data_IF_851142802376
#
_entry.id   IF_851142802376
#
_cell.length_a   1.000
_cell.length_b   1.000
_cell.length_c   1.000
_cell.angle_alpha   90.00
_cell.angle_beta   90.00
_cell.angle_gamma   90.00
#
_symmetry.space_group_name_H-M   'P 1'
#
loop_
_entity.id
_entity.type
_entity.pdbx_description
1 polymer ?
#
# COMPACT_ATOMS: atom_id res chain seq x y z
N UNK A 1 12.59 -0.52 14.64
CA UNK A 1 12.80 -0.25 13.14
C UNK A 1 11.38 0.75 13.06
N UNK A 2 11.17 1.75 12.36
CA UNK A 2 9.96 2.90 12.02
C UNK A 2 9.50 2.75 10.98
N UNK A 3 8.20 2.17 10.49
CA UNK A 3 7.82 2.12 8.79
C UNK A 3 6.54 3.80 9.47
N UNK A 4 6.28 4.62 8.51
CA UNK A 4 5.74 5.41 8.31
C UNK A 4 4.62 4.71 6.74
N UNK A 5 3.46 4.40 6.53
CA UNK A 5 2.43 4.26 5.99
C UNK A 5 1.57 5.95 5.75
N UNK A 6 1.30 6.16 4.55
CA UNK A 6 0.65 6.82 3.88
C UNK A 6 -0.25 6.72 2.91
N UNK A 7 -1.84 6.95 3.65
CA UNK A 7 -3.04 7.07 2.61
C UNK A 7 -3.25 8.55 1.46
N UNK A 8 -3.87 7.83 0.84
CA UNK A 8 -3.88 8.49 -0.30
C UNK A 8 -3.15 9.97 -0.57
N UNK A 9 -2.72 10.01 -1.20
CA UNK A 9 -2.17 11.32 -1.87
C UNK A 9 -2.50 11.87 -2.98
N UNK A 10 -3.20 12.79 -2.63
CA UNK A 10 -4.30 13.84 -3.71
C UNK A 10 -3.40 14.80 -3.91
N UNK A 11 -3.13 14.60 -5.58
CA UNK A 11 -2.42 15.67 -6.18
C UNK A 11 -0.97 16.48 -5.80
N UNK A 12 -0.85 17.56 -6.58
CA UNK A 12 0.08 18.07 -5.96
C UNK A 12 0.50 18.58 -4.59
N UNK A 13 -0.68 19.30 -4.62
CA UNK A 13 -0.71 19.45 -2.92
C UNK A 13 -0.62 18.72 -1.56
N UNK A 14 -1.48 17.00 -2.31
CA UNK A 14 -0.49 16.17 -1.34
C UNK A 14 0.86 15.57 -1.06
N UNK A 15 1.43 15.78 -2.59
CA UNK A 15 3.00 15.78 -2.37
C UNK A 15 3.79 16.73 -1.96
N UNK A 16 3.55 17.97 -1.92
CA UNK A 16 4.10 19.39 -0.71
C UNK A 16 4.08 18.93 0.11
N UNK A 17 2.49 18.20 0.93
CA UNK A 17 2.73 18.06 1.85
C UNK A 17 3.06 16.66 2.71
N UNK A 18 3.28 16.17 1.96
CA UNK A 18 4.37 14.72 2.17
C UNK A 18 5.67 15.05 2.71
N UNK A 19 6.15 15.77 1.56
CA UNK A 19 7.54 16.41 1.60
C UNK A 19 7.83 17.13 2.73
N UNK A 20 7.03 18.04 3.04
CA UNK A 20 6.67 18.96 4.83
C UNK A 20 6.66 18.41 5.73
N UNK A 21 5.89 16.71 5.44
CA UNK A 21 5.31 16.13 6.75
C UNK A 21 6.86 15.39 6.91
N UNK A 22 7.64 14.78 5.99
CA UNK A 22 8.73 13.76 5.89
C UNK A 22 9.73 14.72 6.64
N UNK A 23 10.40 16.50 6.31
CA UNK A 23 11.12 17.20 6.94
C UNK A 23 10.76 17.53 8.48
N UNK A 24 9.70 17.40 8.84
CA UNK A 24 9.28 18.06 10.44
C UNK A 24 9.19 17.10 11.26
N UNK A 25 8.92 15.48 11.01
CA UNK A 25 9.05 14.60 11.75
C UNK A 25 10.36 14.53 12.59
N UNK A 26 9.97 14.53 13.55
CA UNK A 26 11.39 14.70 14.97
C UNK A 26 11.89 13.41 15.20
N UNK A 27 11.24 12.17 14.44
CA UNK A 27 11.28 11.12 14.38
C UNK A 27 12.42 10.44 13.21
N UNK A 28 13.50 9.37 13.36
CA UNK A 28 14.08 9.00 12.70
C UNK A 28 13.09 7.46 11.87
N UNK A 29 12.31 8.06 10.87
CA UNK A 29 11.65 6.61 9.90
C UNK A 29 12.69 5.92 9.25
N UNK A 30 12.62 4.70 8.78
CA UNK A 30 13.48 3.88 8.35
C UNK A 30 12.73 3.26 7.05
N UNK A 31 11.46 3.27 6.73
CA UNK A 31 10.91 2.67 5.68
C UNK A 31 9.52 3.38 5.15
N UNK A 32 9.65 3.99 4.56
CA UNK A 32 8.26 4.50 3.95
C UNK A 32 7.12 4.07 2.55
N UNK A 33 5.98 3.83 3.50
CA UNK A 33 5.75 2.89 2.36
C UNK A 33 4.24 4.53 1.68
N UNK A 34 3.63 4.80 0.36
CA UNK A 34 2.45 5.56 0.31
C UNK A 34 2.02 4.90 -1.12
N UNK A 35 0.38 5.37 -0.37
CA UNK A 35 -0.53 5.29 -1.22
C UNK A 35 -0.69 6.18 -2.15
N UNK A 36 -0.12 6.47 -3.64
CA UNK A 36 -0.27 7.40 -4.69
C UNK A 36 -1.00 7.51 -6.07
N UNK A 37 -2.22 6.96 -5.76
CA UNK A 37 -3.25 6.54 -6.90
C UNK A 37 -4.36 7.94 -7.17
N UNK A 38 -3.92 8.28 -6.24
CA UNK A 38 -4.32 10.12 -6.59
C UNK A 38 -3.59 11.17 -6.42
N UNK A 39 -2.46 10.85 -6.86
CA UNK A 39 -1.52 11.98 -7.19
C UNK A 39 -1.42 12.78 -8.32
N UNK A 40 -2.24 12.22 -9.45
CA UNK A 40 -2.45 13.14 -10.70
C UNK A 40 -3.53 13.40 -11.04
N UNK A 41 -3.80 14.52 -10.06
CA UNK A 41 -4.85 15.12 -10.02
C UNK A 41 -6.38 14.68 -9.86
N UNK A 42 -5.77 13.36 -8.63
CA UNK A 42 -7.29 12.94 -7.61
C UNK A 42 -7.25 11.49 -8.63
N UNK A 43 -6.75 10.87 -9.66
CA UNK A 43 -6.85 9.87 -10.51
C UNK A 43 -5.49 9.39 -11.10
N UNK A 44 -4.81 8.37 -10.84
CA UNK A 44 -3.76 7.84 -11.20
C UNK A 44 -2.32 8.35 -10.91
N UNK A 45 -1.25 7.98 -11.44
CA UNK A 45 -0.05 8.47 -11.33
C UNK A 45 0.66 8.88 -12.49
N UNK A 46 1.32 10.02 -12.34
CA UNK A 46 2.14 10.20 -13.97
C UNK A 46 3.73 10.04 -13.33
N UNK A 47 4.12 9.79 -14.49
CA UNK A 47 5.70 9.60 -14.42
C UNK A 47 6.32 10.56 -13.73
N UNK A 48 5.96 11.56 -13.69
CA UNK A 48 6.29 13.52 -12.93
C UNK A 48 5.68 13.06 -11.75
N UNK A 49 4.88 12.51 -11.40
CA UNK A 49 4.38 12.56 -9.65
C UNK A 49 5.48 11.38 -9.02
N UNK A 50 5.31 10.23 -9.61
CA UNK A 50 6.43 8.64 -9.39
C UNK A 50 8.02 9.48 -8.88
N UNK A 51 8.32 10.14 -10.26
CA UNK A 51 9.55 10.70 -9.61
C UNK A 51 9.54 11.81 -8.33
N UNK A 52 8.71 12.53 -8.53
CA UNK A 52 8.78 13.63 -7.55
C UNK A 52 8.32 12.83 -6.07
N UNK A 53 8.02 11.76 -6.26
CA UNK A 53 7.24 10.90 -4.78
C UNK A 53 8.85 10.31 -4.49
N UNK A 54 9.52 9.57 -5.41
CA UNK A 54 10.40 8.82 -4.92
C UNK A 54 11.67 9.68 -4.75
N UNK A 55 11.90 10.87 -5.32
CA UNK A 55 13.34 11.95 -4.70
C UNK A 55 12.54 11.95 -3.30
N UNK A 56 11.64 12.02 -2.65
CA UNK A 56 10.97 11.75 -1.50
C UNK A 56 11.65 10.97 -0.05
N UNK A 57 12.54 10.01 -0.75
CA UNK A 57 13.39 8.57 -0.57
C UNK A 57 11.75 7.92 0.47
N UNK A 58 10.78 8.00 -0.21
CA UNK A 58 10.18 6.89 -0.49
C UNK A 58 10.40 5.42 -1.23
N UNK A 59 10.19 4.27 0.16
CA UNK A 59 10.79 3.57 -0.35
C UNK A 59 9.61 2.76 -1.05
N UNK A 60 8.65 2.40 -1.30
CA UNK A 60 7.25 1.87 -1.84
C UNK A 60 6.23 2.81 -2.01
N UNK A 61 5.91 2.74 -3.38
CA UNK A 61 4.27 3.09 -4.01
C UNK A 61 3.40 2.62 -4.01
N UNK A 62 2.55 2.31 -3.28
CA UNK A 62 0.72 1.61 -4.01
C UNK A 62 0.11 1.99 -4.15
N UNK A 63 -0.73 1.36 -4.83
CA UNK A 63 -2.05 2.06 -5.61
C UNK A 63 -3.59 1.57 -5.57
N UNK A 64 -4.17 1.86 -5.86
CA UNK A 64 -5.44 1.09 -5.74
C UNK A 64 -6.59 1.01 -7.42
N UNK A 65 -7.97 1.43 -6.94
CA UNK A 65 -8.95 1.38 -8.09
C UNK A 65 -8.28 2.58 -9.50
N UNK A 66 -7.40 3.63 -8.54
CA UNK A 66 -7.41 4.86 -9.85
C UNK A 66 -5.85 4.11 -10.50
N UNK A 67 -5.40 3.01 -10.57
CA UNK A 67 -3.69 2.33 -10.92
C UNK A 67 -4.17 2.59 -12.78
N UNK A 68 -5.11 2.60 -13.03
CA UNK A 68 -5.00 3.22 -14.77
C UNK A 68 -5.37 4.09 -14.90
N UNK A 69 -5.44 5.31 -14.13
CA UNK A 69 -6.55 6.37 -14.51
C UNK A 69 -5.69 7.11 -15.39
N UNK A 70 -3.85 7.31 -15.52
CA UNK A 70 -3.21 7.52 -16.30
C UNK A 70 -2.34 6.66 -17.50
N UNK A 71 -2.45 6.99 -18.60
CA UNK A 71 -1.80 5.99 -19.61
C UNK A 71 -0.23 5.86 -19.52
N UNK A 72 0.22 6.64 -18.81
CA UNK A 72 1.58 7.04 -18.53
C UNK A 72 2.17 6.05 -17.24
N UNK A 73 1.49 5.30 -16.66
CA UNK A 73 1.93 4.27 -15.82
C UNK A 73 2.15 3.14 -16.62
N UNK A 74 2.25 3.07 -17.80
CA UNK A 74 2.14 1.77 -18.71
C UNK A 74 4.01 1.63 -18.87
N UNK A 75 4.50 3.21 -18.79
CA UNK A 75 6.19 3.19 -19.21
C UNK A 75 6.93 2.84 -17.57
N UNK A 76 6.43 2.91 -16.43
CA UNK A 76 6.96 2.13 -15.12
C UNK A 76 6.09 1.13 -14.57
N UNK A 77 5.31 1.18 -14.70
CA UNK A 77 4.34 -0.09 -14.05
C UNK A 77 5.63 -1.43 -13.57
N UNK A 78 6.07 -1.52 -13.81
CA UNK A 78 7.14 -3.13 -13.67
C UNK A 78 8.11 -2.03 -12.62
N UNK A 79 8.50 -1.19 -12.38
CA UNK A 79 9.27 -0.13 -11.61
C UNK A 79 9.52 -1.15 -10.26
N UNK A 80 10.46 -0.99 -9.44
CA UNK A 80 10.64 -2.39 -8.04
C UNK A 80 9.75 -1.69 -7.02
N UNK A 81 9.66 -0.88 -7.10
CA UNK A 81 9.06 0.03 -6.18
C UNK A 81 7.79 0.62 -6.08
N UNK A 82 6.58 0.53 -7.39
CA UNK A 82 5.34 0.22 -8.06
C UNK A 82 4.99 -0.87 -7.52
N UNK A 83 3.74 -0.53 -6.80
CA UNK A 83 2.67 -1.89 -6.06
C UNK A 83 1.11 -1.59 -7.06
N UNK A 84 0.92 -2.52 -7.79
CA UNK A 84 -1.11 -2.52 -8.38
C UNK A 84 -1.19 -3.48 -7.06
N UNK A 85 -2.74 -2.90 -7.33
CA UNK A 85 -3.56 -3.91 -6.35
C UNK A 85 -3.01 -5.58 -6.98
N UNK A 86 -2.46 -6.66 -5.95
CA UNK A 86 -1.97 -7.89 -6.24
C UNK A 86 -3.48 -8.69 -7.06
N UNK A 87 -4.70 -8.37 -5.95
CA UNK A 87 -5.84 -9.28 -6.41
C UNK A 87 -6.38 -8.77 -8.17
N UNK A 88 -6.14 -7.79 -8.85
CA UNK A 88 -6.97 -7.33 -10.25
C UNK A 88 -6.00 -9.17 -10.87
N UNK A 89 -6.93 -9.58 -12.15
CA UNK A 89 -7.16 -10.73 -12.69
C UNK A 89 -5.36 -10.87 -13.37
N UNK A 90 -5.42 -12.37 -13.00
CA UNK A 90 -4.21 -13.13 -13.54
C UNK A 90 -3.69 -12.81 -15.01
N UNK A 91 -2.64 -12.11 -15.37
CA UNK A 91 -2.07 -11.79 -15.91
C UNK A 91 -1.99 -10.05 -16.53
N UNK A 92 -2.48 -9.19 -16.13
CA UNK A 92 -2.06 -8.00 -15.86
C UNK A 92 -0.70 -7.27 -15.36
N UNK A 93 -0.15 -6.19 -16.34
CA UNK A 93 1.01 -6.17 -15.97
C UNK A 93 1.36 -5.49 -14.85
N UNK A 94 2.44 -5.28 -13.91
CA UNK A 94 2.83 -4.57 -13.01
C UNK A 94 2.73 -6.02 -11.69
N UNK A 95 3.42 -5.50 -10.67
CA UNK A 95 3.48 -6.10 -9.26
C UNK A 95 2.58 -6.08 -8.59
N UNK A 96 1.89 -6.79 -7.27
CA UNK A 96 1.22 -6.64 -6.07
C UNK A 96 1.92 -6.95 -4.98
N UNK A 97 3.23 -7.45 -5.03
CA UNK A 97 4.17 -7.71 -4.22
C UNK A 97 5.49 -6.97 -4.49
N UNK A 98 5.99 -6.54 -3.46
CA UNK A 98 7.38 -6.35 -3.34
C UNK A 98 8.04 -6.38 -2.09
N UNK A 99 9.44 -6.89 -2.08
CA UNK A 99 10.19 -7.96 -1.23
C UNK A 99 11.47 -6.60 -0.96
N UNK A 100 11.48 -5.65 0.29
CA UNK A 100 12.86 -4.73 -0.01
C UNK A 100 13.63 -5.05 1.76
N UNK A 101 14.92 -4.28 1.88
CA UNK A 101 15.89 -4.88 2.89
C UNK A 101 15.86 -3.48 3.44
N UNK A 102 15.55 -3.25 4.37
CA UNK A 102 15.86 -2.28 5.39
C UNK A 102 16.39 -2.69 6.84
N UNK A 103 17.73 -1.91 7.42
CA UNK A 103 18.27 -2.35 8.08
C UNK A 103 18.66 -3.82 8.79
N UNK A 104 19.21 -4.63 7.68
CA UNK A 104 19.12 -5.79 7.61
C UNK A 104 18.11 -7.23 7.96
N UNK A 105 16.87 -6.04 7.75
CA UNK A 105 15.57 -7.11 7.57
C UNK A 105 15.16 -7.22 6.00
N UNK A 106 14.15 -8.33 6.22
CA UNK A 106 13.07 -8.19 4.69
C UNK A 106 11.62 -7.64 4.96
N UNK A 107 11.38 -7.13 4.33
CA UNK A 107 10.35 -6.19 4.58
C UNK A 107 9.51 -6.82 2.90
N UNK A 108 8.39 -7.67 3.29
CA UNK A 108 7.01 -7.60 2.30
C UNK A 108 6.02 -6.69 2.49
N UNK A 109 5.77 -5.84 1.29
CA UNK A 109 4.42 -4.56 0.75
C UNK A 109 3.63 -5.61 0.01
N UNK A 110 2.46 -5.64 0.64
CA UNK A 110 1.64 -6.50 -0.62
C UNK A 110 -0.03 -4.90 -1.02
N UNK A 111 0.07 -4.75 -1.68
CA UNK A 111 -1.22 -3.97 -1.97
C UNK A 111 -2.49 -4.70 -2.62
N UNK A 112 -3.43 -4.46 -1.79
CA UNK A 112 -4.93 -5.20 -2.22
C UNK A 112 -5.93 -4.49 -2.61
N UNK A 113 -6.82 -4.77 -3.20
CA UNK A 113 -7.86 -4.07 -3.40
C UNK A 113 -9.40 -4.68 -2.67
N UNK A 114 -10.49 -3.97 -1.90
CA UNK A 114 -11.62 -4.93 -1.77
C UNK A 114 -12.19 -4.64 -2.86
N UNK A 115 -14.22 -5.52 -2.50
CA UNK A 115 -14.49 -6.01 -3.49
C UNK A 115 -15.95 -4.91 -2.93
N UNK A 116 -16.18 -5.04 -1.69
CA UNK A 116 -17.65 -4.30 -0.80
C UNK A 116 -17.26 -2.82 -1.55
N UNK A 117 -18.71 -2.25 -2.55
CA UNK A 117 -18.64 -1.30 -2.99
C UNK A 117 -17.66 -0.39 -3.94
N UNK A 118 -16.78 -1.59 -4.35
CA UNK A 118 -15.30 -1.16 -4.92
C UNK A 118 -15.86 -1.51 -6.80
N UNK A 119 -15.95 -0.12 -7.36
CA UNK A 119 -16.41 -0.71 -8.99
C UNK A 119 -15.46 -1.45 -10.00
N UNK A 120 -14.49 -2.23 -9.33
CA UNK A 120 -13.45 -2.88 -9.99
C UNK A 120 -13.46 -4.23 -9.81
N UNK A 121 -13.17 -4.79 -11.38
CA UNK A 121 -13.50 -6.38 -11.17
C UNK A 121 -11.19 -6.81 -10.55
N UNK A 122 -11.99 -7.57 -9.43
CA UNK A 122 -10.58 -8.27 -9.13
C UNK A 122 -10.96 -9.40 -7.91
N UNK A 123 -10.09 -10.63 -8.04
CA UNK A 123 -10.00 -11.33 -7.70
C UNK A 123 -10.53 -11.66 -5.92
N UNK A 124 -10.39 -12.68 -5.32
CA UNK A 124 -11.17 -12.51 -3.61
C UNK A 124 -9.93 -12.10 -2.64
N UNK A 125 -9.67 -10.56 -2.36
CA UNK A 125 -8.57 -10.52 -1.71
C UNK A 125 -8.20 -11.33 -0.73
N UNK A 126 -9.13 -11.87 0.48
CA UNK A 126 -9.06 -12.71 1.40
C UNK A 126 -8.35 -13.98 0.48
N UNK A 127 -8.41 -14.60 -0.35
CA UNK A 127 -7.78 -15.86 -0.82
C UNK A 127 -6.51 -15.64 -1.38
N UNK A 128 -6.21 -14.19 -2.16
CA UNK A 128 -4.81 -13.69 -3.00
C UNK A 128 -4.15 -13.51 -1.65
N UNK A 129 -4.50 -12.81 -0.21
CA UNK A 129 -3.78 -12.52 0.56
C UNK A 129 -3.44 -13.98 1.25
N UNK A 130 -4.35 -14.61 1.45
CA UNK A 130 -3.53 -15.83 2.22
C UNK A 130 -2.47 -16.40 1.79
N UNK A 131 -2.95 -16.80 0.10
CA UNK A 131 -1.92 -17.43 -0.14
C UNK A 131 -0.65 -16.42 -0.35
N UNK A 132 -0.72 -15.12 -0.67
CA UNK A 132 0.15 -14.56 -0.70
C UNK A 132 1.45 -14.67 1.10
N UNK A 133 0.97 -14.50 1.74
CA UNK A 133 1.33 -14.20 3.35
C UNK A 133 1.90 -15.80 3.30
N UNK A 134 1.01 -16.82 3.03
CA UNK A 134 1.80 -18.24 3.42
C UNK A 134 2.95 -18.37 2.53
N UNK A 135 2.74 -18.29 1.22
CA UNK A 135 4.38 -18.02 0.65
C UNK A 135 5.35 -17.32 1.23
N UNK A 136 5.51 -16.47 1.86
CA UNK A 136 6.30 -15.55 2.36
C UNK A 136 6.49 -15.57 3.97
N UNK A 137 5.84 -16.82 4.56
CA UNK A 137 6.11 -17.06 5.85
C UNK A 137 7.78 -17.92 6.17
N UNK A 138 8.47 -17.48 7.12
CA UNK A 138 9.83 -17.45 7.17
C UNK A 138 10.80 -17.33 6.19
N UNK A 139 10.71 -16.42 4.81
CA UNK A 139 11.52 -16.09 4.21
C UNK A 139 11.54 -14.29 4.45
N UNK A 140 10.80 -13.25 5.10
CA UNK A 140 10.96 -12.34 4.89
C UNK A 140 10.52 -11.97 6.88
N UNK A 141 11.08 -10.68 6.93
CA UNK A 141 10.89 -10.65 8.73
C UNK A 141 9.56 -10.07 9.27
N UNK A 142 9.18 -9.41 8.11
CA UNK A 142 7.75 -8.28 8.32
C UNK A 142 6.98 -8.41 7.03
N UNK A 143 5.70 -8.37 7.38
CA UNK A 143 4.83 -8.20 6.56
C UNK A 143 3.71 -6.72 6.69
N UNK A 144 3.88 -5.79 5.46
CA UNK A 144 2.62 -4.97 5.43
C UNK A 144 1.65 -4.92 4.11
N UNK A 145 0.23 -4.91 4.38
CA UNK A 145 -0.64 -4.60 3.82
C UNK A 145 -1.29 -3.30 3.48
N UNK A 146 -1.54 -2.67 2.78
CA UNK A 146 -1.54 -1.89 2.10
C UNK A 146 -3.45 -2.00 1.53
N UNK A 147 -4.56 -2.30 2.05
CA UNK A 147 -5.97 -2.60 1.95
C UNK A 147 -6.57 -1.46 1.59
N UNK A 148 -6.60 -1.37 0.05
CA UNK A 148 -7.01 -0.12 -0.47
C UNK A 148 -8.63 -0.57 -0.70
N UNK A 149 -9.82 -0.42 0.29
CA UNK A 149 -10.53 -0.58 0.01
C UNK A 149 -11.83 0.67 0.95
N UNK A 150 -13.43 0.39 0.18
CA UNK A 150 -14.38 1.47 0.74
C UNK A 150 -14.83 0.91 2.12
N UNK A 151 -15.05 -0.22 2.01
CA UNK A 151 -16.39 -0.61 3.39
C UNK A 151 -15.11 -1.02 4.40
N UNK A 152 -15.59 -0.45 5.15
CA UNK A 152 -14.79 -0.66 6.79
C UNK A 152 -14.60 -1.63 7.32
N UNK A 153 -16.03 -2.47 7.34
CA UNK A 153 -16.56 -4.03 7.50
C UNK A 153 -15.20 -4.72 6.94
N UNK A 154 -14.87 -4.93 5.51
CA UNK A 154 -14.12 -5.44 4.82
C UNK A 154 -12.44 -5.41 5.40
N UNK A 155 -12.07 -4.11 5.82
CA UNK A 155 -10.65 -4.11 6.25
C UNK A 155 -10.68 -4.87 7.87
N UNK A 156 -11.57 -4.36 8.28
CA UNK A 156 -11.69 -4.71 9.71
C UNK A 156 -11.78 -6.46 9.57
N UNK A 157 -12.09 -7.33 8.73
CA UNK A 157 -12.27 -8.57 8.24
C UNK A 157 -11.13 -9.53 8.06
N UNK A 158 -10.18 -8.37 7.44
CA UNK A 158 -8.86 -8.70 6.69
C UNK A 158 -8.02 -8.21 7.38
N UNK A 159 -7.87 -7.68 8.51
CA UNK A 159 -7.21 -7.77 9.61
C UNK A 159 -7.13 -8.38 10.76
N UNK A 160 -8.46 -9.29 11.31
CA UNK A 160 -8.94 -10.13 12.06
C UNK A 160 -8.10 -11.09 11.01
N UNK A 161 -8.71 -11.58 10.17
CA UNK A 161 -8.62 -12.99 8.80
C UNK A 161 -6.48 -13.00 9.34
N UNK A 162 -6.07 -12.18 9.26
CA UNK A 162 -4.35 -12.05 9.03
C UNK A 162 -3.54 -12.24 10.32
N UNK A 163 -4.36 -11.92 11.50
CA UNK A 163 -4.05 -11.43 12.72
C UNK A 163 -2.63 -12.41 13.26
N UNK A 164 -1.91 -12.33 13.42
CA UNK A 164 -0.44 -13.05 14.12
C UNK A 164 0.23 -13.60 12.54
N UNK A 165 -0.61 -13.29 11.65
CA UNK A 165 0.31 -13.89 9.89
C UNK A 165 0.52 -12.69 9.66
N UNK A 166 0.52 -11.08 9.57
CA UNK A 166 1.86 -10.19 9.31
C UNK A 166 1.75 -9.01 10.28
N UNK A 167 2.82 -8.10 10.26
CA UNK A 167 3.43 -7.34 11.02
C UNK A 167 2.59 -5.85 11.22
N UNK A 168 1.11 -5.59 9.67
CA UNK A 168 0.25 -4.99 10.22
C UNK A 168 -0.48 -4.88 8.57
N UNK A 169 -1.56 -4.30 8.80
CA UNK A 169 -2.46 -3.91 8.11
C UNK A 169 -3.19 -2.17 8.44
N UNK A 170 -2.99 -1.82 6.94
CA UNK A 170 -3.61 -0.48 7.10
C UNK A 170 -4.74 -0.25 6.34
N UNK A 171 -5.81 0.90 5.78
CA UNK A 171 -6.70 1.03 5.15
C UNK A 171 -6.36 2.01 4.37
N UNK A 172 -7.05 1.75 2.95
CA UNK A 172 -6.91 3.44 2.08
C UNK A 172 -8.23 3.59 1.36
N UNK A 173 -8.53 4.54 0.46
CA UNK A 173 -9.74 4.70 -0.39
C UNK A 173 -10.66 5.93 -0.15
N UNK A 174 -10.85 5.79 1.42
CA UNK A 174 -11.72 6.82 1.59
C UNK A 174 -11.61 8.17 1.97
N UNK A 175 -10.55 8.54 1.92
CA UNK A 175 -9.99 9.59 2.11
C UNK A 175 -10.31 9.51 3.38
N UNK A 176 -10.65 9.27 4.24
CA UNK A 176 -11.22 9.97 5.73
C UNK A 176 -10.42 8.72 7.55
N UNK A 177 -9.66 9.61 7.86
CA UNK A 177 -8.47 9.61 8.88
C UNK A 177 -10.02 8.40 10.14
N UNK A 178 -9.64 7.37 10.58
CA UNK A 178 -10.34 6.68 11.77
C UNK A 178 -9.63 6.61 12.90
N UNK A 179 -10.31 6.26 14.17
CA UNK A 179 -9.45 5.91 15.25
C UNK A 179 -9.59 4.69 16.20
N UNK A 180 -9.30 3.79 15.08
CA UNK A 180 -9.64 2.48 15.22
C UNK A 180 -8.22 1.36 15.00
N UNK A 181 -7.32 2.53 15.54
CA UNK A 181 -6.35 1.77 15.47
C UNK A 181 -5.72 1.01 16.72
N UNK A 182 -5.19 -0.42 16.62
CA UNK A 182 -4.78 -1.13 17.54
C UNK A 182 -4.00 -2.30 17.31
N UNK A 183 -3.40 -2.68 18.30
CA UNK A 183 -2.94 -4.47 17.85
C UNK A 183 -3.76 -5.28 18.48
N UNK A 184 -4.06 -6.15 17.58
CA UNK A 184 -4.89 -7.38 17.41
C UNK A 184 -4.60 -8.41 18.30
N UNK A 185 -5.20 -9.38 18.92
CA UNK A 185 -5.02 -10.36 19.51
C UNK A 185 -3.50 -11.11 19.55
N UNK A 186 -3.11 -11.44 18.28
CA UNK A 186 -2.23 -12.22 17.97
C UNK A 186 -1.18 -11.08 17.53
N UNK A 187 -0.93 -10.16 17.87
CA UNK A 187 0.20 -9.10 17.80
C UNK A 187 0.39 -8.31 16.49
N UNK A 188 -0.75 -8.47 15.41
CA UNK A 188 -1.02 -7.73 14.52
C UNK A 188 -0.99 -6.73 14.55
N UNK A 189 -0.83 -5.55 13.67
CA UNK A 189 -0.87 -3.72 13.73
C UNK A 189 -2.28 -3.78 13.10
N UNK A 190 -3.53 -2.79 13.19
CA UNK A 190 -4.20 -2.67 12.63
C UNK A 190 -4.54 -1.06 12.19
#
# INVERSE_FOLDING_TARGET
>A
MKVLAVGDLIGGAGIKKLKLALNNINEKIDFVIVNAENSAEGMGITQKNFDDIIALNVDVITMGNHTWGKKDIFSFIDHPKLLRPANYSKGVVGKGLGIYECKGKKIAVINLIGRTDMNVLSENPFTVANEMVDNLQGKVDMIFIDFHAEATAEKIAMGIYLDGKITALYGTHTHVQTADEQILEKGTGY
#
